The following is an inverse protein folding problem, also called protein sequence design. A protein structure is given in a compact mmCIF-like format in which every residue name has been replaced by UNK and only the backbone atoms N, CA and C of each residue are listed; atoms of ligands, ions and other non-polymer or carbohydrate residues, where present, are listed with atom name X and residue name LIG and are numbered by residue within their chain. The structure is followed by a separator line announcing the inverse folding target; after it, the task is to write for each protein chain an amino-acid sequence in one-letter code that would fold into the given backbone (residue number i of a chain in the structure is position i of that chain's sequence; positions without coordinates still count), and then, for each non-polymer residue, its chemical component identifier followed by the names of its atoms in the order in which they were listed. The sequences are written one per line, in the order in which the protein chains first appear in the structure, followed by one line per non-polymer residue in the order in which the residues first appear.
data_IF_287220966888
#
_entry.id   IF_287220966888
#
_cell.length_a   1.000
_cell.length_b   1.000
_cell.length_c   1.000
_cell.angle_alpha   90.00
_cell.angle_beta   90.00
_cell.angle_gamma   90.00
#
_symmetry.space_group_name_H-M   'P 1'
#
loop_
_entity.id
_entity.type
_entity.pdbx_description
1 polymer ?
#
# COMPACT_ATOMS: atom_id res chain seq x y z
N UNK A 1 4.28 0.45 13.42
CA UNK A 1 4.04 -0.66 12.12
C UNK A 1 5.70 -0.64 11.30
N UNK A 2 5.61 -1.21 10.77
CA UNK A 2 7.06 -1.52 9.53
C UNK A 2 6.71 -0.20 8.60
N UNK A 3 7.55 0.53 7.37
CA UNK A 3 6.76 1.49 6.57
C UNK A 3 6.18 0.17 5.48
N UNK A 4 4.79 0.62 5.19
CA UNK A 4 3.69 0.45 4.04
C UNK A 4 4.01 0.38 2.87
N UNK A 5 3.23 -0.75 2.14
CA UNK A 5 4.21 -0.70 1.02
C UNK A 5 2.11 -0.68 0.24
N UNK A 6 1.76 -0.03 -0.54
CA UNK A 6 0.68 -0.31 -1.26
C UNK A 6 0.96 -0.08 -2.54
N UNK A 7 0.28 -1.57 -3.21
CA UNK A 7 -0.20 -2.54 -4.42
C UNK A 7 -0.98 -1.83 -4.83
N UNK A 8 -1.10 -1.24 -6.24
CA UNK A 8 -2.45 -0.90 -7.03
C UNK A 8 -2.45 -2.08 -8.10
N UNK A 9 -3.62 -2.28 -8.62
CA UNK A 9 -4.10 -3.06 -9.69
C UNK A 9 -3.85 -1.85 -10.97
N UNK A 10 -2.68 -1.97 -11.71
CA UNK A 10 -2.45 -3.45 -12.59
C UNK A 10 -0.71 -3.74 -12.02
N UNK A 11 -0.36 -3.05 -11.05
CA UNK A 11 1.03 -3.47 -10.48
C UNK A 11 1.50 -2.23 -9.77
N UNK A 12 1.09 -1.21 -9.77
CA UNK A 12 2.12 0.06 -9.18
C UNK A 12 2.05 -0.49 -8.26
N UNK A 13 3.59 0.22 -7.93
CA UNK A 13 4.18 0.26 -6.21
C UNK A 13 4.17 1.40 -5.79
N UNK A 14 3.89 1.93 -4.24
CA UNK A 14 4.03 3.11 -3.53
C UNK A 14 4.29 2.24 -2.01
N UNK A 15 5.84 3.28 -1.54
CA UNK A 15 6.42 2.68 -0.59
C UNK A 15 6.62 4.11 0.45
N UNK A 16 6.24 4.36 1.53
CA UNK A 16 6.00 5.05 2.39
C UNK A 16 6.91 5.19 3.82
N UNK A 17 7.40 6.28 3.95
CA UNK A 17 8.33 6.03 5.41
C UNK A 17 7.80 5.51 6.38
N UNK A 18 6.45 5.96 6.22
CA UNK A 18 5.76 5.56 7.65
C UNK A 18 4.12 5.52 7.35
N UNK A 19 3.12 4.90 8.48
CA UNK A 19 1.73 4.69 8.14
C UNK A 19 0.86 6.02 7.76
N UNK A 20 1.62 6.68 8.49
CA UNK A 20 1.17 8.08 8.65
C UNK A 20 0.78 8.75 7.37
N UNK A 21 1.82 8.84 6.76
CA UNK A 21 2.00 9.46 5.52
C UNK A 21 1.15 8.61 4.10
N UNK A 22 1.21 6.59 4.78
CA UNK A 22 0.40 6.16 3.16
C UNK A 22 -1.30 6.91 3.76
N UNK A 23 -1.60 6.96 4.90
CA UNK A 23 -2.77 7.32 5.94
C UNK A 23 -3.36 8.48 4.96
N UNK A 24 -2.32 9.64 4.87
CA UNK A 24 -2.32 10.42 3.71
C UNK A 24 -3.04 10.53 2.60
N UNK A 25 -1.75 9.54 2.46
CA UNK A 25 -1.83 9.89 0.81
C UNK A 25 -2.99 9.17 -0.11
N UNK A 26 -3.46 7.89 1.09
CA UNK A 26 -4.87 6.97 0.50
C UNK A 26 -6.28 8.11 0.46
N UNK A 27 -6.52 8.01 -1.14
CA UNK A 27 -8.19 8.47 -1.11
C UNK A 27 -9.00 7.41 -0.57
N UNK A 28 -10.16 7.91 0.21
CA UNK A 28 -11.33 7.18 0.54
C UNK A 28 -12.46 6.17 -0.77
N UNK A 29 -12.43 7.16 -1.94
CA UNK A 29 -12.91 6.06 -2.83
C UNK A 29 -11.82 4.78 -3.59
N UNK A 30 -10.70 4.80 -3.25
CA UNK A 30 -9.81 4.00 -3.76
C UNK A 30 -9.44 2.63 -2.49
N UNK A 31 -9.73 2.80 -1.46
CA UNK A 31 -9.68 2.05 -0.47
C UNK A 31 -11.28 0.89 -0.67
N UNK A 32 -12.67 2.31 -0.65
CA UNK A 32 -14.00 1.49 -1.04
C UNK A 32 -14.27 0.92 -1.81
N UNK A 33 -12.88 1.12 -3.20
CA UNK A 33 -13.20 -0.14 -4.48
C UNK A 33 -12.31 -1.02 -4.31
N UNK A 34 -11.86 -1.61 -3.11
CA UNK A 34 -11.03 -2.72 -2.75
C UNK A 34 -9.87 -3.21 -3.91
N UNK A 35 -9.72 -2.11 -4.37
CA UNK A 35 -8.29 -2.35 -5.82
C UNK A 35 -6.93 -2.35 -5.30
N UNK A 36 -6.97 -2.21 -3.64
CA UNK A 36 -5.25 -1.53 -3.40
C UNK A 36 -4.80 -2.95 -2.25
N UNK A 37 -4.15 -3.39 -2.48
CA UNK A 37 -3.43 -4.04 -1.08
C UNK A 37 -2.40 -3.91 -0.30
N UNK A 38 -2.44 -3.47 0.80
CA UNK A 38 -1.19 -2.33 1.84
C UNK A 38 -0.58 -3.84 2.54
N UNK A 39 0.72 -4.00 2.30
CA UNK A 39 1.54 -5.05 3.48
C UNK A 39 2.65 -4.12 4.02
N UNK A 40 3.04 -4.30 5.16
CA UNK A 40 4.16 -3.71 5.17
C UNK A 40 5.83 -4.34 4.98
N UNK A 41 6.81 -3.78 5.29
CA UNK A 41 7.87 -4.20 4.75
C UNK A 41 8.37 -5.84 5.23
N UNK A 42 8.09 -6.13 6.21
CA UNK A 42 7.94 -7.85 6.62
C UNK A 42 7.38 -8.97 5.42
N UNK A 43 5.84 -8.44 5.12
CA UNK A 43 5.37 -9.32 4.23
C UNK A 43 3.99 -9.35 4.97
N UNK A 44 3.91 -8.61 5.81
CA UNK A 44 2.55 -8.60 6.64
C UNK A 44 1.29 -7.90 5.60
N UNK A 45 0.37 -8.45 5.66
CA UNK A 45 -1.25 -7.44 5.39
C UNK A 45 -1.57 -6.54 6.69
N UNK A 46 -2.02 -5.57 5.53
CA UNK A 46 -2.47 -4.46 6.63
C UNK A 46 -3.54 -4.33 6.22
N UNK A 47 -5.09 -3.67 7.54
CA UNK A 47 -6.23 -3.47 7.09
C UNK A 47 -6.00 -2.20 7.00
N UNK A 48 -7.15 -1.65 5.75
CA UNK A 48 -7.69 -0.63 5.88
C UNK A 48 -9.21 -0.29 5.94
N UNK A 49 -9.14 0.93 6.79
CA UNK A 49 -10.59 0.71 7.26
C UNK A 49 -10.73 2.52 7.13
N UNK A 50 -12.12 2.71 6.96
CA UNK A 50 -12.48 4.31 6.66
C UNK A 50 -13.20 4.95 7.75
N UNK A 51 -12.85 5.47 8.38
CA UNK A 51 -13.35 6.86 9.01
C UNK A 51 -14.74 7.06 8.34
N UNK A 52 -15.70 7.28 8.65
CA UNK A 52 -16.45 8.07 7.75
C UNK A 52 -17.55 9.01 8.98
N UNK A 53 -17.18 10.17 8.85
CA UNK A 53 -17.95 11.20 8.72
C UNK A 53 -19.28 11.24 8.32
N UNK A 54 -20.40 10.90 9.23
CA UNK A 54 -21.93 10.81 8.56
C UNK A 54 -22.17 12.13 7.44
N UNK A 55 -22.26 11.85 6.60
CA UNK A 55 -23.15 12.44 5.53
C UNK A 55 -24.31 13.33 6.10
N UNK A 56 -24.45 14.26 6.22
CA UNK A 56 -25.14 15.70 6.45
C UNK A 56 -26.45 15.74 5.39
N UNK A 57 -27.65 14.71 5.72
CA UNK A 57 -28.95 14.95 4.49
C UNK A 57 -29.89 16.25 4.92
N UNK A 58 -29.99 17.38 4.80
CA UNK A 58 -30.67 18.47 5.23
C UNK A 58 -31.79 18.94 3.53
N UNK A 59 -33.26 18.73 3.78
CA UNK A 59 -33.88 19.16 2.65
C UNK A 59 -34.07 18.46 1.13
N UNK A 60 -33.54 16.91 0.97
CA UNK A 60 -33.49 16.33 -0.29
C UNK A 60 -31.43 16.50 -0.88
N UNK A 61 -30.66 17.26 -0.26
CA UNK A 61 -29.55 17.79 -0.72
C UNK A 61 -28.88 16.96 0.79
N UNK A 62 -27.39 15.99 0.56
CA UNK A 62 -26.59 15.03 0.62
C UNK A 62 -25.63 16.34 0.67
N UNK A 63 -24.98 16.95 2.01
CA UNK A 63 -24.00 17.52 1.91
C UNK A 63 -22.74 16.68 2.46
N UNK A 64 -21.46 16.11 1.72
CA UNK A 64 -20.48 15.59 1.72
C UNK A 64 -19.73 16.40 2.61
N UNK A 65 -19.43 16.11 3.77
CA UNK A 65 -19.20 16.87 4.91
C UNK A 65 -17.14 16.82 5.10
N UNK A 66 -17.27 15.60 5.18
CA UNK A 66 -15.73 15.22 5.12
C UNK A 66 -15.76 14.06 4.58
N UNK A 67 -14.57 13.64 3.58
CA UNK A 67 -14.44 12.34 2.47
C UNK A 67 -14.21 11.16 3.17
N UNK A 68 -13.64 11.14 4.66
CA UNK A 68 -13.52 10.50 5.70
C UNK A 68 -11.99 10.42 5.45
N UNK A 69 -11.12 9.90 6.81
CA UNK A 69 -9.88 9.55 6.83
C UNK A 69 -9.68 8.13 6.55
N UNK A 70 -8.65 7.41 6.07
CA UNK A 70 -8.24 6.35 6.16
C UNK A 70 -7.05 5.84 7.09
N UNK A 71 -7.63 4.66 8.00
CA UNK A 71 -6.58 4.42 8.83
C UNK A 71 -6.24 2.63 8.64
N UNK A 72 -4.79 2.78 8.30
CA UNK A 72 -4.15 1.60 8.36
C UNK A 72 -3.75 0.82 9.44
N UNK A 73 -4.64 -0.58 9.78
CA UNK A 73 -4.67 -1.16 10.59
C UNK A 73 -3.78 -2.83 10.63
N UNK A 74 -3.39 -3.24 11.78
CA UNK A 74 -3.10 -4.95 11.27
C UNK A 74 -3.88 -5.51 11.42
N UNK A 75 -3.82 -6.33 9.93
CA UNK A 75 -4.96 -7.25 9.75
C UNK A 75 -4.26 -9.15 9.96
N UNK A 76 -2.95 -8.86 10.11
CA UNK A 76 -2.35 -10.65 10.43
C UNK A 76 -1.31 -10.10 11.36
N UNK A 77 -1.35 -11.11 12.22
CA UNK A 77 -0.17 -11.75 13.66
C UNK A 77 1.28 -11.72 13.29
N UNK A 78 1.32 -12.91 11.92
CA UNK A 78 2.09 -13.52 11.12
C UNK A 78 2.91 -12.88 9.85
N UNK A 79 3.76 -13.12 9.56
CA UNK A 79 4.25 -12.62 8.26
C UNK A 79 4.49 -13.85 6.97
N UNK A 80 2.64 -14.06 6.83
CA UNK A 80 2.07 -15.13 5.69
C UNK A 80 2.49 -14.82 4.38
N UNK A 81 2.66 -13.60 3.75
CA UNK A 81 2.39 -12.85 2.43
C UNK A 81 3.77 -12.31 2.22
N UNK A 82 5.12 -12.63 2.45
CA UNK A 82 6.37 -12.07 2.56
C UNK A 82 6.78 -12.77 0.92
N UNK A 83 6.30 -14.17 0.43
CA UNK A 83 6.79 -14.39 -0.75
C UNK A 83 5.70 -13.63 -1.77
N UNK A 84 4.36 -13.93 -1.81
CA UNK A 84 3.72 -12.55 -2.51
C UNK A 84 4.30 -11.86 -2.36
N UNK A 85 4.35 -10.83 -2.10
CA UNK A 85 5.00 -9.13 -1.51
C UNK A 85 6.27 -9.60 -2.38
N UNK A 86 7.32 -10.35 -2.05
CA UNK A 86 8.68 -10.09 -3.04
C UNK A 86 8.08 -10.71 -4.26
N UNK A 87 7.31 -11.70 -4.87
CA UNK A 87 6.50 -12.01 -6.56
C UNK A 87 6.57 -10.22 -6.94
N UNK A 88 5.62 -9.50 -6.00
CA UNK A 88 4.85 -8.55 -6.77
C UNK A 88 6.19 -7.53 -6.95
N UNK A 89 7.27 -7.03 -6.32
CA UNK A 89 8.09 -6.25 -6.34
C UNK A 89 9.44 -6.53 -7.12
N UNK A 90 9.28 -8.10 -7.72
CA UNK A 90 10.47 -8.32 -8.50
C UNK A 90 9.63 -7.73 -9.77
N UNK A 91 8.30 -8.43 -10.09
CA UNK A 91 7.72 -8.54 -11.46
C UNK A 91 7.67 -6.93 -11.71
N UNK A 92 7.64 -5.91 -10.47
CA UNK A 92 7.58 -4.19 -10.47
C UNK A 92 8.93 -3.85 -11.19
N UNK A 93 10.31 -4.57 -10.45
CA UNK A 93 11.69 -4.26 -10.99
C UNK A 93 11.87 -4.62 -12.48
N UNK A 94 11.48 -6.06 -12.77
CA UNK A 94 12.01 -6.37 -14.19
C UNK A 94 11.17 -5.16 -14.77
N UNK A 95 9.60 -5.17 -14.95
CA UNK A 95 9.12 -4.03 -15.68
C UNK A 95 9.23 -2.83 -15.59
N UNK A 96 10.17 -2.32 -14.74
CA UNK A 96 11.06 -0.76 -14.62
C UNK A 96 12.85 -0.98 -15.63
N UNK A 97 13.03 -2.09 -16.07
CA UNK A 97 14.32 -2.49 -16.34
C UNK A 97 15.01 -2.76 -15.68
N UNK A 98 14.71 -3.46 -14.50
CA UNK A 98 15.90 -4.48 -14.05
C UNK A 98 16.05 -5.69 -14.51
N UNK A 99 17.46 -6.51 -14.53
CA UNK A 99 17.40 -7.46 -15.07
C UNK A 99 17.35 -8.75 -14.16
N UNK A 100 16.16 -9.48 -14.85
CA UNK A 100 15.92 -10.66 -14.26
C UNK A 100 16.76 -11.43 -13.50
N UNK A 101 17.74 -12.18 -13.83
CA UNK A 101 19.16 -12.89 -13.28
C UNK A 101 19.53 -11.98 -11.82
N UNK A 102 19.44 -11.01 -12.01
CA UNK A 102 20.15 -9.93 -10.97
C UNK A 102 19.30 -10.14 -9.50
N UNK A 103 17.93 -10.49 -9.55
CA UNK A 103 17.13 -10.48 -8.98
C UNK A 103 16.48 -11.96 -8.47
N UNK A 104 17.34 -13.19 -8.80
CA UNK A 104 17.09 -14.43 -8.94
C UNK A 104 17.84 -14.92 -7.57
N UNK A 105 16.63 -15.27 -6.45
CA UNK A 105 17.05 -15.85 -5.28
C UNK A 105 17.19 -14.88 -4.45
N UNK A 106 17.11 -13.24 -4.32
CA UNK A 106 16.89 -12.24 -3.92
C UNK A 106 15.91 -12.21 -2.70
N UNK A 107 16.21 -12.01 -1.10
CA UNK A 107 15.62 -12.07 -0.13
C UNK A 107 14.95 -10.94 -0.52
N UNK A 108 13.19 -10.51 -0.02
CA UNK A 108 12.68 -9.71 0.32
C UNK A 108 12.94 -8.52 0.57
N UNK A 109 13.88 -8.34 1.88
CA UNK A 109 14.44 -7.12 2.13
C UNK A 109 15.69 -6.50 1.37
N UNK A 110 15.95 -7.32 0.25
CA UNK A 110 17.34 -6.46 -0.68
C UNK A 110 16.63 -6.25 -2.21
N UNK A 111 15.26 -6.91 -2.02
CA UNK A 111 14.48 -6.69 -3.30
C UNK A 111 13.75 -5.15 -3.22
N UNK A 112 13.36 -4.80 -1.54
CA UNK A 112 12.76 -3.72 -1.17
C UNK A 112 13.67 -2.52 -1.11
N UNK A 113 14.96 -2.66 -0.67
CA UNK A 113 16.34 -2.03 -0.84
C UNK A 113 16.19 -1.65 -2.58
N UNK A 114 16.13 -2.44 -2.98
CA UNK A 114 16.23 -1.72 -4.46
C UNK A 114 14.96 -0.45 -4.91
N UNK A 115 13.83 -1.53 -4.71
CA UNK A 115 12.19 -0.31 -5.06
C UNK A 115 12.88 0.80 -4.28
N UNK A 116 12.95 1.16 -3.24
CA UNK A 116 13.52 2.24 -2.69
C UNK A 116 14.61 2.95 -3.23
N UNK A 117 15.70 2.99 -3.62
CA UNK A 117 16.76 3.34 -3.90
C UNK A 117 16.63 3.65 -5.49
N UNK A 118 15.70 3.06 -6.17
CA UNK A 118 15.22 3.50 -7.47
C UNK A 118 13.85 4.33 -7.85
N UNK A 119 12.90 4.56 -6.73
CA UNK A 119 11.87 5.55 -6.35
C UNK A 119 11.77 5.87 -5.53
N UNK A 120 12.57 5.94 -4.60
CA UNK A 120 12.57 6.79 -2.80
C UNK A 120 11.12 6.39 -2.55
N UNK A 121 10.57 7.16 -1.12
CA UNK A 121 9.97 7.03 -0.49
C UNK A 121 8.65 7.86 -1.73
N UNK A 122 7.20 7.48 -1.34
CA UNK A 122 6.30 8.59 -1.81
C UNK A 122 5.71 9.39 -0.63
N UNK A 123 5.31 10.76 -1.10
CA UNK A 123 5.32 11.57 -0.42
C UNK A 123 3.93 11.86 -0.36
#
# INVERSE_FOLDING_TARGET
MKPPIIVTEPGDIDVFESVHDAELYLESPAVKEGRLKVYDSEGRLLSLEQESTSDIKLFGVTLIVDPGTVKIGREESATTHKDELRRILVEFLIATGVDKESLEGAILENVLTQVITRQGFTK
#
